data_IF_376384839920
#
_entry.id   IF_376384839920
#
_cell.length_a   1.000
_cell.length_b   1.000
_cell.length_c   1.000
_cell.angle_alpha   90.00
_cell.angle_beta   90.00
_cell.angle_gamma   90.00
#
_symmetry.space_group_name_H-M   'P 1'
#
loop_
_entity.id
_entity.type
_entity.pdbx_description
1 polymer ?
#
# COMPACT_ATOMS: atom_id res chain seq x y z
N UNK A 1 -49.85 -6.36 -37.55
CA UNK A 1 -48.74 -5.56 -37.21
C UNK A 1 -48.40 -5.42 -35.83
N UNK A 2 -47.23 -6.25 -34.94
CA UNK A 2 -46.96 -6.43 -34.05
C UNK A 2 -45.48 -6.53 -33.80
N UNK A 3 -44.92 -4.98 -34.13
CA UNK A 3 -43.48 -5.18 -33.93
C UNK A 3 -43.29 -4.03 -33.22
N UNK A 4 -43.60 -4.02 -31.83
CA UNK A 4 -43.32 -2.97 -30.45
C UNK A 4 -43.09 -3.62 -28.93
N UNK A 5 -43.04 -4.90 -28.83
CA UNK A 5 -42.76 -5.16 -27.40
C UNK A 5 -41.46 -5.80 -27.16
N UNK A 6 -40.55 -6.05 -28.41
CA UNK A 6 -38.70 -6.67 -27.93
C UNK A 6 -38.31 -6.01 -27.54
N UNK A 7 -38.34 -4.45 -27.98
CA UNK A 7 -37.20 -3.51 -27.56
C UNK A 7 -36.57 -2.73 -26.68
N UNK A 8 -37.55 -3.41 -25.73
CA UNK A 8 -36.91 -2.89 -23.99
C UNK A 8 -36.07 -4.13 -23.39
N UNK A 9 -36.37 -5.21 -23.38
CA UNK A 9 -35.31 -6.02 -22.32
C UNK A 9 -34.00 -5.99 -23.20
N UNK A 10 -33.88 -5.78 -24.46
CA UNK A 10 -32.16 -5.93 -24.67
C UNK A 10 -31.37 -4.69 -24.04
N UNK A 11 -31.70 -4.05 -24.01
CA UNK A 11 -31.26 -3.15 -23.43
C UNK A 11 -30.75 -2.52 -21.90
N UNK A 12 -31.29 -3.37 -21.43
CA UNK A 12 -31.00 -3.97 -19.38
C UNK A 12 -29.86 -4.95 -19.61
N UNK A 13 -29.16 -5.44 -20.37
CA UNK A 13 -28.58 -6.48 -20.69
C UNK A 13 -27.00 -5.56 -20.84
N UNK A 14 -26.69 -4.72 -21.52
CA UNK A 14 -25.60 -4.33 -21.90
C UNK A 14 -24.79 -3.77 -20.86
N UNK A 15 -25.38 -2.76 -19.50
CA UNK A 15 -25.27 -2.13 -19.03
C UNK A 15 -23.50 -2.87 -17.91
N UNK A 16 -23.92 -4.20 -18.23
CA UNK A 16 -22.97 -4.60 -16.96
C UNK A 16 -20.85 -4.62 -17.06
N UNK A 17 -20.40 -4.26 -18.57
CA UNK A 17 -18.96 -4.79 -18.17
C UNK A 17 -18.01 -3.71 -18.56
N UNK A 18 -19.10 -2.39 -17.90
CA UNK A 18 -17.42 -1.43 -18.12
C UNK A 18 -17.16 -1.08 -16.39
N UNK A 19 -17.21 -2.03 -15.68
CA UNK A 19 -16.51 -1.98 -14.43
C UNK A 19 -14.88 -2.07 -14.90
N UNK A 20 -14.38 -1.05 -15.57
CA UNK A 20 -13.08 -0.76 -15.95
C UNK A 20 -11.63 -1.70 -15.35
N UNK A 21 -11.13 -2.72 -16.33
CA UNK A 21 -10.46 -3.73 -16.55
C UNK A 21 -9.02 -3.12 -15.67
N UNK A 22 -9.71 -3.15 -14.20
CA UNK A 22 -8.29 -2.64 -13.57
C UNK A 22 -7.50 -4.17 -13.49
N UNK A 23 -6.29 -3.74 -14.63
CA UNK A 23 -5.92 -5.16 -15.04
C UNK A 23 -5.00 -6.14 -13.70
N UNK A 24 -5.35 -6.88 -13.39
CA UNK A 24 -4.73 -7.31 -11.81
C UNK A 24 -2.90 -7.62 -12.51
N UNK A 25 -2.30 -7.31 -11.28
CA UNK A 25 -1.03 -7.23 -11.90
C UNK A 25 -0.32 -8.94 -12.27
N UNK A 26 0.43 -8.10 -12.82
CA UNK A 26 0.87 -10.31 -13.83
C UNK A 26 1.85 -10.46 -13.26
N UNK A 27 2.40 -10.17 -11.88
CA UNK A 27 3.51 -10.60 -11.01
C UNK A 27 2.94 -11.09 -9.97
N UNK A 28 3.78 -11.62 -8.53
CA UNK A 28 3.82 -12.26 -7.32
C UNK A 28 5.15 -11.64 -6.77
N UNK A 29 5.58 -11.18 -5.89
CA UNK A 29 6.38 -10.87 -4.91
C UNK A 29 7.67 -10.48 -5.91
N UNK A 30 7.95 -9.07 -6.11
CA UNK A 30 9.20 -8.25 -6.27
C UNK A 30 10.28 -8.58 -5.45
N UNK A 31 9.79 -8.83 -4.34
CA UNK A 31 10.71 -8.90 -2.84
C UNK A 31 10.67 -7.31 -2.51
N UNK A 32 11.60 -7.05 -1.55
CA UNK A 32 12.18 -5.87 -0.64
C UNK A 32 12.47 -4.92 -1.87
N UNK A 33 11.36 -3.55 -1.80
CA UNK A 33 12.69 -2.70 -2.26
C UNK A 33 12.63 -1.43 -1.85
N UNK A 34 14.11 -0.87 -1.78
CA UNK A 34 14.02 0.71 -1.65
C UNK A 34 13.11 2.18 -1.94
N UNK A 35 12.45 2.70 -1.48
CA UNK A 35 12.14 4.06 -1.46
C UNK A 35 12.84 5.47 -0.57
N UNK A 36 13.70 6.03 -1.71
CA UNK A 36 14.13 6.91 -1.14
C UNK A 36 13.09 8.54 -0.74
N UNK A 37 12.88 8.54 0.58
CA UNK A 37 12.06 9.74 0.79
C UNK A 37 13.14 11.38 0.53
N UNK A 38 12.62 12.55 0.59
CA UNK A 38 13.17 13.85 0.62
C UNK A 38 12.41 14.81 0.93
N UNK A 39 12.87 15.80 1.13
CA UNK A 39 11.92 17.12 1.56
C UNK A 39 11.04 17.14 0.14
N UNK A 40 9.75 17.18 1.29
CA UNK A 40 8.38 17.44 -0.20
C UNK A 40 8.24 16.09 -0.97
N UNK A 41 8.91 15.20 -1.20
CA UNK A 41 8.45 14.30 -2.02
C UNK A 41 8.11 12.69 -1.07
N UNK A 42 7.24 12.15 -1.44
CA UNK A 42 6.43 11.44 -0.59
C UNK A 42 6.51 9.95 -2.01
N UNK A 43 7.49 9.26 -1.48
CA UNK A 43 7.99 8.04 -2.18
C UNK A 43 7.01 6.68 -1.93
N UNK A 44 6.50 5.39 -3.01
CA UNK A 44 5.76 4.75 -2.89
C UNK A 44 6.60 3.54 -3.80
N UNK A 45 6.47 2.51 -3.32
CA UNK A 45 6.15 0.95 -3.62
C UNK A 45 4.77 0.28 -3.55
N UNK A 46 5.02 -0.62 -4.76
CA UNK A 46 3.58 -1.51 -5.26
C UNK A 46 4.30 -2.94 -5.17
N UNK A 47 3.61 -3.93 -4.73
CA UNK A 47 3.78 -5.46 -4.94
C UNK A 47 2.96 -6.24 -4.82
N UNK A 48 2.44 -7.12 -4.98
CA UNK A 48 1.58 -8.26 -5.19
C UNK A 48 1.74 -9.65 -4.30
N UNK A 49 1.48 -9.73 -3.80
CA UNK A 49 1.39 -11.09 -3.80
C UNK A 49 -0.10 -12.26 -3.27
N UNK A 50 -0.19 -13.31 -3.28
CA UNK A 50 -1.28 -14.45 -3.36
C UNK A 50 -1.50 -14.20 -1.84
N UNK A 51 -2.86 -13.69 -1.46
CA UNK A 51 -3.20 -14.26 -0.12
C UNK A 51 -4.71 -14.61 0.28
N UNK A 52 -4.81 -15.82 0.90
CA UNK A 52 -5.93 -16.58 1.17
C UNK A 52 -6.58 -16.93 -0.40
N UNK A 53 -5.34 -17.60 -1.52
CA UNK A 53 -6.12 -17.99 -2.52
C UNK A 53 -6.01 -16.62 -3.84
N UNK A 54 -6.25 -15.27 -3.21
CA UNK A 54 -6.42 -14.11 -4.15
C UNK A 54 -5.11 -13.47 -4.70
N UNK A 55 -5.22 -12.95 -5.66
CA UNK A 55 -3.97 -12.15 -5.99
C UNK A 55 -4.23 -10.83 -5.44
N UNK A 56 -3.33 -10.00 -4.37
CA UNK A 56 -3.77 -8.99 -3.45
C UNK A 56 -2.70 -7.82 -3.84
N UNK A 57 -2.74 -6.87 -4.10
CA UNK A 57 -1.69 -5.67 -4.74
C UNK A 57 -1.94 -4.94 -3.34
N UNK A 58 -0.54 -4.24 -2.56
CA UNK A 58 -0.44 -3.45 -1.88
C UNK A 58 0.69 -2.40 -1.87
N UNK A 59 0.63 -1.35 -1.61
CA UNK A 59 1.14 -0.25 -1.62
C UNK A 59 1.61 0.35 -0.54
N UNK A 60 2.88 0.56 -0.29
CA UNK A 60 3.61 1.03 1.16
C UNK A 60 4.44 2.77 0.10
N UNK A 61 3.85 3.54 1.28
CA UNK A 61 4.42 4.90 0.85
C UNK A 61 5.19 5.69 2.41
N UNK A 62 6.47 6.36 2.00
CA UNK A 62 6.33 6.94 3.35
C UNK A 62 6.51 8.91 2.70
N UNK A 63 6.58 9.59 3.78
CA UNK A 63 7.12 11.09 3.62
C UNK A 63 8.33 11.27 4.57
N UNK A 64 9.02 11.90 3.99
CA UNK A 64 10.55 12.31 4.52
C UNK A 64 10.32 12.51 5.86
N UNK A 65 11.81 12.61 6.68
CA UNK A 65 12.13 12.96 7.63
C UNK A 65 11.89 14.99 7.27
N UNK A 66 11.35 15.95 8.56
CA UNK A 66 11.53 17.16 8.04
C UNK A 66 11.85 17.85 8.64
N UNK A 67 13.43 18.40 8.57
CA UNK A 67 14.29 19.20 9.30
C UNK A 67 13.57 20.19 9.90
N UNK A 68 14.16 20.80 11.35
CA UNK A 68 14.46 21.79 12.02
C UNK A 68 12.64 22.88 11.90
N UNK A 69 12.62 22.88 11.01
CA UNK A 69 11.20 24.28 10.73
C UNK A 69 10.69 23.67 10.11
N UNK A 70 9.78 22.74 11.21
CA UNK A 70 8.14 22.46 11.50
C UNK A 70 7.31 21.55 10.51
N UNK A 71 8.21 20.09 10.31
CA UNK A 71 7.69 18.97 9.96
C UNK A 71 7.68 18.02 11.14
N UNK A 72 6.28 17.39 11.28
CA UNK A 72 6.89 16.23 12.35
C UNK A 72 7.43 14.88 12.19
N UNK A 73 7.39 13.82 13.01
CA UNK A 73 7.85 12.74 12.64
C UNK A 73 7.34 12.34 11.30
N UNK A 74 8.37 11.28 10.40
CA UNK A 74 7.58 10.62 9.23
C UNK A 74 6.91 9.75 9.18
N UNK A 75 5.48 9.32 8.17
CA UNK A 75 4.28 8.77 8.13
C UNK A 75 4.82 7.80 7.20
N UNK A 76 4.14 6.46 7.76
CA UNK A 76 4.32 5.59 6.70
C UNK A 76 3.13 5.37 6.17
N UNK A 77 2.53 5.00 4.97
CA UNK A 77 0.95 4.47 4.69
C UNK A 77 0.97 3.32 4.51
N UNK A 78 0.36 2.89 3.94
CA UNK A 78 -0.30 1.40 3.64
C UNK A 78 -1.44 1.59 2.68
N UNK A 79 -1.86 1.52 1.66
CA UNK A 79 -3.05 0.32 1.64
C UNK A 79 -3.67 -0.74 -0.05
N UNK A 80 -3.91 -1.17 -0.27
CA UNK A 80 -4.41 -2.27 -1.40
C UNK A 80 -4.54 -1.75 -2.64
N UNK A 81 -4.44 -1.63 -3.96
CA UNK A 81 -4.54 -1.56 -5.41
C UNK A 81 -4.49 -0.11 -5.47
N UNK A 82 -2.89 1.14 -4.37
CA UNK A 82 -2.90 2.42 -4.90
C UNK A 82 -3.38 2.95 -3.46
N UNK A 83 -4.71 2.41 -2.86
CA UNK A 83 -5.05 3.59 -2.42
C UNK A 83 -4.44 3.62 -0.73
N UNK A 84 -4.20 4.53 -0.13
CA UNK A 84 -3.55 4.87 1.04
C UNK A 84 -4.42 4.85 2.38
N UNK A 85 -4.82 3.70 2.76
CA UNK A 85 -5.71 3.62 4.18
C UNK A 85 -5.37 3.84 5.39
N UNK A 86 -4.16 3.18 5.30
CA UNK A 86 -3.23 3.36 6.89
C UNK A 86 -2.86 4.37 6.90
N UNK A 87 -2.59 5.46 7.72
CA UNK A 87 -1.43 6.47 7.93
C UNK A 87 -1.02 6.51 8.88
N UNK A 88 0.18 6.22 9.48
CA UNK A 88 0.74 5.95 10.96
C UNK A 88 2.16 6.61 11.04
N UNK A 89 2.43 7.12 12.10
CA UNK A 89 3.43 8.09 12.45
C UNK A 89 4.80 6.87 12.37
N UNK A 90 5.95 6.70 11.60
CA UNK A 90 7.08 5.71 11.62
C UNK A 90 7.29 4.90 13.13
N UNK A 91 7.16 5.74 14.05
CA UNK A 91 7.69 4.86 15.63
C UNK A 91 6.37 3.90 16.17
N UNK A 92 5.07 4.67 15.81
CA UNK A 92 4.25 3.85 15.57
C UNK A 92 3.68 2.31 15.29
N UNK A 93 4.26 2.44 13.78
CA UNK A 93 4.47 0.90 13.28
C UNK A 93 5.99 -0.01 13.50
N UNK A 94 6.48 0.83 14.86
CA UNK A 94 7.25 -0.66 15.54
C UNK A 94 6.71 -1.44 16.03
N UNK A 95 5.49 -1.03 16.95
CA UNK A 95 5.17 -2.04 17.73
C UNK A 95 4.32 -3.08 16.69
N UNK A 96 3.98 -2.06 15.61
CA UNK A 96 2.84 -2.59 14.52
C UNK A 96 1.86 -1.91 14.93
N UNK A 97 0.82 -1.87 13.74
CA UNK A 97 -0.58 -1.47 13.48
C UNK A 97 -1.25 -2.25 12.40
N UNK A 98 -2.48 -2.75 13.42
CA UNK A 98 -3.28 -3.49 12.76
C UNK A 98 -4.52 -2.56 12.82
N UNK A 99 -4.89 -3.00 11.43
CA UNK A 99 -6.46 -2.57 11.31
C UNK A 99 -7.06 -3.38 9.85
N UNK A 100 -8.88 -3.40 10.13
CA UNK A 100 -9.70 -4.35 9.25
C UNK A 100 -9.77 -3.63 8.41
N UNK A 101 -9.46 -4.43 6.68
CA UNK A 101 -10.01 -4.00 6.01
C UNK A 101 -11.05 -4.85 5.01
N UNK A 102 -11.87 -4.47 4.54
CA UNK A 102 -12.89 -5.58 4.00
C UNK A 102 -12.87 -7.33 4.38
N UNK A 103 -13.21 -7.26 5.92
CA UNK A 103 -13.00 -8.75 6.68
C UNK A 103 -11.41 -8.83 6.22
N UNK A 104 -10.46 -8.21 5.43
CA UNK A 104 -9.12 -8.95 6.07
C UNK A 104 -8.23 -8.00 7.31
N UNK A 105 -7.50 -8.70 7.97
CA UNK A 105 -6.51 -8.26 9.30
C UNK A 105 -5.53 -7.70 8.54
N UNK A 106 -5.17 -6.37 8.01
CA UNK A 106 -4.16 -5.94 7.65
C UNK A 106 -3.20 -5.66 9.08
N UNK A 107 -2.04 -5.94 9.13
CA UNK A 107 -1.05 -5.56 10.11
C UNK A 107 0.88 -4.81 8.93
N UNK A 108 0.82 -3.68 9.56
CA UNK A 108 1.57 -2.46 9.00
C UNK A 108 2.85 -2.72 9.65
N UNK A 109 3.86 -3.27 10.08
CA UNK A 109 5.13 -3.17 10.99
C UNK A 109 6.00 -2.54 10.43
N UNK A 110 7.37 -1.48 11.15
CA UNK A 110 8.14 -0.84 10.11
C UNK A 110 9.33 -0.98 11.62
N UNK A 111 10.54 -1.53 11.37
CA UNK A 111 11.45 -1.77 12.11
C UNK A 111 12.65 -0.71 11.52
N UNK A 112 13.02 0.01 12.93
CA UNK A 112 14.32 0.98 12.61
C UNK A 112 15.06 0.86 11.51
N UNK A 113 15.67 1.30 10.73
CA UNK A 113 17.61 0.95 10.14
C UNK A 113 18.42 2.40 10.62
N UNK A 114 19.30 1.51 11.23
CA UNK A 114 20.30 2.27 11.76
C UNK A 114 21.32 2.71 11.19
N UNK A 115 21.96 3.62 10.96
CA UNK A 115 23.35 3.90 10.79
C UNK A 115 24.39 3.00 11.06
N UNK A 116 25.72 2.12 10.41
CA UNK A 116 26.60 1.47 10.95
C UNK A 116 26.88 2.51 11.99
N UNK A 117 27.44 1.67 13.60
CA UNK A 117 28.12 2.08 14.23
C UNK A 117 27.96 3.61 14.95
N UNK A 118 26.34 3.69 15.00
CA UNK A 118 25.72 4.85 15.29
C UNK A 118 24.58 4.76 15.49
N UNK A 119 23.36 5.52 16.65
CA UNK A 119 22.42 5.33 17.01
C UNK A 119 21.44 6.09 16.34
N UNK A 120 21.71 6.77 15.48
CA UNK A 120 21.02 7.17 14.37
C UNK A 120 20.17 6.25 13.26
N UNK A 121 18.88 6.63 13.06
CA UNK A 121 18.20 6.41 12.41
C UNK A 121 18.32 6.88 11.07
N UNK A 122 18.50 5.92 10.09
CA UNK A 122 18.42 6.27 8.30
C UNK A 122 17.17 5.75 7.65
N UNK A 123 16.50 5.32 8.65
CA UNK A 123 15.59 4.20 7.07
C UNK A 123 14.38 3.49 8.18
N UNK A 124 13.53 3.03 7.23
CA UNK A 124 12.78 2.35 8.21
C UNK A 124 12.55 0.67 7.15
N UNK A 125 12.81 -0.17 8.15
CA UNK A 125 12.06 -1.89 6.94
C UNK A 125 10.36 -1.94 7.35
N UNK A 126 10.13 -1.52 6.15
CA UNK A 126 8.61 -1.80 6.75
C UNK A 126 8.12 -3.50 5.64
N UNK A 127 7.27 -3.94 6.67
CA UNK A 127 6.67 -5.15 5.81
C UNK A 127 4.38 -5.08 6.83
N UNK A 128 4.10 -5.29 5.33
CA UNK A 128 2.83 -5.34 5.47
C UNK A 128 2.08 -7.02 5.19
N UNK A 129 1.56 -7.29 6.76
CA UNK A 129 0.78 -8.74 6.24
C UNK A 129 -0.99 -9.07 5.93
N UNK A 130 -1.46 -9.50 5.48
CA UNK A 130 -2.91 -9.52 5.26
C UNK A 130 -3.32 -11.04 5.78
N UNK A 131 -4.09 -11.20 6.86
CA UNK A 131 -4.40 -12.41 7.82
C UNK A 131 -3.24 -13.06 7.84
N UNK A 132 -2.16 -12.24 8.25
CA UNK A 132 -0.98 -12.89 8.67
C UNK A 132 0.32 -13.66 7.55
N UNK A 133 -0.26 -13.54 6.26
CA UNK A 133 0.35 -13.64 4.97
C UNK A 133 1.30 -12.14 4.80
N UNK A 134 1.95 -12.42 3.81
CA UNK A 134 3.13 -11.73 3.29
C UNK A 134 2.14 -10.96 2.05
N UNK A 135 2.44 -9.04 1.93
CA UNK A 135 1.41 -8.45 0.90
C UNK A 135 3.02 -8.07 0.68
N UNK A 136 4.11 -6.98 1.24
CA UNK A 136 4.38 -6.09 0.83
C UNK A 136 5.78 -5.80 1.54
N UNK A 137 7.22 -5.65 1.15
CA UNK A 137 7.96 -5.03 2.07
C UNK A 137 8.38 -3.87 1.31
N UNK A 138 8.99 -2.83 2.08
CA UNK A 138 9.88 -2.06 1.18
C UNK A 138 10.85 -1.44 2.48
N UNK A 139 12.12 -0.91 1.87
CA UNK A 139 13.18 -0.49 2.32
C UNK A 139 13.10 1.05 2.71
N UNK A 140 12.62 1.93 3.37
CA UNK A 140 12.00 3.73 3.39
C UNK A 140 13.86 4.16 3.79
N UNK A 141 14.24 4.75 2.59
CA UNK A 141 15.72 5.53 3.20
C UNK A 141 14.91 6.93 3.52
N UNK A 142 15.34 7.55 4.98
CA UNK A 142 15.34 8.89 4.70
C UNK A 142 16.76 9.86 4.29
N UNK A 143 16.21 10.59 3.48
CA UNK A 143 17.29 11.41 3.02
C UNK A 143 17.04 13.18 2.91
N UNK A 144 17.76 13.79 4.18
CA UNK A 144 17.80 15.29 4.92
C UNK A 144 18.07 15.80 3.82
#
# INVERSE_FOLDING_TARGET
MRFEQISLVAAALAAISLSGCVTAPTWTNRGPSTIVTAKGMISCYEDANIIDGERMQGTICATPESGFFGGGEPEIYFGPWNRKFMKEPASTTTAGVTRDYQGKKVFLQCDPVLAPGTKTETGRACKVTVNGQLLVTANVEFKK
#
